data_IF_138922680656
#
_entry.id   IF_138922680656
#
_cell.length_a   1.000
_cell.length_b   1.000
_cell.length_c   1.000
_cell.angle_alpha   90.00
_cell.angle_beta   90.00
_cell.angle_gamma   90.00
#
_symmetry.space_group_name_H-M   'P 1'
#
loop_
_entity.id
_entity.type
_entity.pdbx_description
1 polymer ?
#
# COMPACT_ATOMS: atom_id res chain seq x y z
N UNK A 1 -23.68 14.83 84.96
CA UNK A 1 -22.47 14.49 84.84
C UNK A 1 -23.15 13.75 83.38
N UNK A 2 -23.06 14.32 81.97
CA UNK A 2 -23.53 13.46 80.82
C UNK A 2 -22.15 14.42 79.82
N UNK A 3 -21.48 12.99 79.09
CA UNK A 3 -20.39 12.81 78.79
C UNK A 3 -21.15 12.88 76.96
N UNK A 4 -21.14 13.79 76.04
CA UNK A 4 -21.63 13.46 74.81
C UNK A 4 -20.56 13.12 74.17
N UNK A 5 -20.28 12.17 73.73
CA UNK A 5 -19.42 11.56 72.73
C UNK A 5 -19.83 11.78 71.38
N UNK A 6 -19.58 12.68 70.49
CA UNK A 6 -19.67 13.15 69.13
C UNK A 6 -18.17 12.48 68.63
N UNK A 7 -18.75 10.94 67.85
CA UNK A 7 -18.15 10.44 66.67
C UNK A 7 -18.32 11.21 65.31
N UNK A 8 -17.58 11.79 65.20
CA UNK A 8 -17.17 12.43 63.50
C UNK A 8 -16.59 11.02 62.78
N UNK A 9 -17.54 10.29 62.06
CA UNK A 9 -17.49 9.08 61.26
C UNK A 9 -16.65 10.32 59.83
N UNK A 10 -15.44 10.64 59.56
CA UNK A 10 -15.00 11.32 58.20
C UNK A 10 -15.30 9.80 57.26
N UNK A 11 -16.15 9.91 56.03
CA UNK A 11 -16.38 9.29 55.21
C UNK A 11 -15.16 9.36 54.19
N UNK A 12 -13.87 8.67 53.83
CA UNK A 12 -13.14 8.73 52.96
C UNK A 12 -13.54 8.26 51.83
N UNK A 13 -14.64 9.18 50.89
CA UNK A 13 -14.96 9.05 49.35
C UNK A 13 -13.70 8.45 48.77
N UNK A 14 -12.64 7.32 48.53
CA UNK A 14 -11.14 6.95 47.24
C UNK A 14 -12.37 7.26 45.99
N UNK A 15 -12.25 8.73 45.71
CA UNK A 15 -12.51 8.54 43.94
C UNK A 15 -11.35 7.30 43.30
N UNK A 16 -11.22 6.01 43.19
CA UNK A 16 -10.68 5.38 42.11
C UNK A 16 -10.95 6.02 40.47
N UNK A 17 -10.70 7.03 39.88
CA UNK A 17 -10.40 7.06 38.94
C UNK A 17 -9.42 6.27 37.94
N UNK A 18 -10.11 5.82 37.19
CA UNK A 18 -10.01 4.46 36.17
C UNK A 18 -9.37 6.05 34.88
N UNK A 19 -8.09 5.89 35.01
CA UNK A 19 -7.00 6.12 34.11
C UNK A 19 -7.70 5.51 32.92
N UNK A 20 -8.10 5.48 32.05
CA UNK A 20 -8.20 4.53 30.37
C UNK A 20 -7.23 5.33 29.69
N UNK A 21 -5.94 4.88 29.52
CA UNK A 21 -4.63 4.80 28.92
C UNK A 21 -5.57 4.31 27.23
N UNK A 22 -5.94 5.37 26.67
CA UNK A 22 -6.11 5.19 25.25
C UNK A 22 -4.47 4.52 24.45
N UNK A 23 -4.44 2.95 24.61
CA UNK A 23 -3.24 2.88 24.01
C UNK A 23 -3.12 3.85 22.32
N UNK A 24 -2.41 4.24 21.63
CA UNK A 24 -2.68 5.16 20.55
C UNK A 24 -1.88 4.10 19.91
N UNK A 25 -2.40 3.59 19.35
CA UNK A 25 -1.72 2.65 17.64
C UNK A 25 -0.86 3.52 17.25
N UNK A 26 0.58 2.91 17.15
CA UNK A 26 1.85 3.34 17.03
C UNK A 26 1.03 3.79 15.04
N UNK A 27 1.77 5.02 14.59
CA UNK A 27 1.82 5.23 13.03
C UNK A 27 2.63 4.50 12.28
N UNK A 28 2.24 3.39 11.51
CA UNK A 28 3.35 2.64 10.92
C UNK A 28 4.15 3.73 9.86
N UNK A 29 5.58 4.17 10.09
CA UNK A 29 5.48 4.53 8.71
C UNK A 29 6.53 3.70 7.79
N UNK A 30 6.26 4.34 6.33
CA UNK A 30 6.53 3.61 4.92
C UNK A 30 6.99 4.73 3.95
N UNK A 31 8.59 4.19 3.81
CA UNK A 31 9.15 5.24 2.70
C UNK A 31 8.77 3.61 1.15
N UNK A 32 8.36 4.19 0.27
CA UNK A 32 8.36 3.83 -1.06
C UNK A 32 9.02 4.93 -1.96
N UNK A 33 9.95 3.47 -2.84
CA UNK A 33 10.63 4.52 -3.36
C UNK A 33 10.06 3.87 -5.02
N UNK A 34 11.22 4.68 -5.79
CA UNK A 34 11.25 4.59 -7.61
C UNK A 34 12.61 3.82 -7.98
N UNK A 35 12.73 3.00 -8.44
CA UNK A 35 13.85 2.34 -9.08
C UNK A 35 13.64 2.49 -10.96
N UNK A 36 15.34 2.72 -11.45
CA UNK A 36 14.79 2.57 -13.21
C UNK A 36 14.17 1.19 -13.33
N UNK A 37 13.67 1.57 -14.52
CA UNK A 37 12.53 0.28 -15.40
C UNK A 37 11.34 0.11 -14.55
N UNK A 38 10.95 1.41 -14.28
CA UNK A 38 9.25 1.44 -13.84
C UNK A 38 9.02 0.23 -12.73
N UNK A 39 10.13 0.62 -11.57
CA UNK A 39 10.11 -0.24 -10.38
C UNK A 39 9.48 0.56 -9.00
N UNK A 40 8.89 -0.32 -8.19
CA UNK A 40 8.27 0.12 -6.65
C UNK A 40 9.76 -0.09 -6.01
N UNK A 41 9.97 0.86 -5.28
CA UNK A 41 10.93 -0.43 -4.54
C UNK A 41 10.98 0.54 -2.56
N UNK A 42 10.82 -0.65 -1.68
CA UNK A 42 10.89 -2.24 -1.95
C UNK A 42 9.70 -2.11 -2.74
N UNK A 43 9.15 -3.54 -3.22
CA UNK A 43 8.04 -4.29 -4.57
C UNK A 43 6.88 -4.87 -2.87
N UNK A 44 7.56 -4.99 -1.79
CA UNK A 44 6.95 -6.02 -1.21
C UNK A 44 6.68 -5.52 -0.01
N UNK A 45 5.34 -4.82 0.39
CA UNK A 45 5.40 -4.16 1.66
C UNK A 45 4.47 -4.38 2.50
N UNK A 46 4.49 -4.68 4.30
CA UNK A 46 4.08 -5.45 5.17
C UNK A 46 3.26 -4.65 6.07
N UNK A 47 2.44 -4.33 6.14
CA UNK A 47 1.78 -3.89 7.48
C UNK A 47 0.41 -5.12 8.13
N UNK A 48 -0.28 -4.74 9.58
CA UNK A 48 -1.10 -5.43 10.07
C UNK A 48 -2.20 -5.11 9.88
N UNK A 49 -3.44 -6.12 10.24
CA UNK A 49 -5.04 -5.61 9.78
C UNK A 49 -5.40 -4.36 10.57
N UNK A 50 -5.51 -3.40 10.24
CA UNK A 50 -6.11 -2.10 10.83
C UNK A 50 -5.26 -1.01 10.83
N UNK A 51 -3.71 -1.82 10.53
CA UNK A 51 -2.76 -0.54 11.60
C UNK A 51 -2.99 0.83 10.59
N UNK A 52 -2.92 1.80 10.89
CA UNK A 52 -2.56 3.19 11.10
C UNK A 52 -1.42 3.48 10.11
N UNK A 53 -1.64 3.63 8.35
CA UNK A 53 -0.08 3.83 7.46
C UNK A 53 0.24 5.05 7.52
N UNK A 54 1.65 5.70 7.33
CA UNK A 54 1.77 6.82 6.93
C UNK A 54 2.83 6.19 6.23
N UNK A 55 2.22 6.21 4.19
CA UNK A 55 3.31 5.98 3.41
C UNK A 55 3.64 7.06 2.81
N UNK A 56 5.11 7.59 3.02
CA UNK A 56 6.12 8.46 1.93
C UNK A 56 6.10 8.02 0.55
N UNK A 57 5.38 8.63 -0.84
CA UNK A 57 6.14 7.94 -1.94
C UNK A 57 6.88 8.66 -1.95
N UNK A 58 8.84 8.71 -2.30
CA UNK A 58 9.59 9.21 -2.77
C UNK A 58 9.95 8.67 -4.41
N UNK A 59 8.86 10.05 -5.28
CA UNK A 59 10.03 9.98 -6.39
C UNK A 59 11.29 10.32 -7.26
N UNK A 60 12.56 9.55 -6.85
CA UNK A 60 13.75 9.86 -7.36
C UNK A 60 13.59 9.35 -9.15
N UNK A 61 12.97 8.74 -9.75
CA UNK A 61 13.05 8.78 -10.96
C UNK A 61 13.07 10.56 -12.20
N UNK A 62 13.09 10.62 -13.32
CA UNK A 62 13.16 11.39 -13.94
C UNK A 62 11.72 11.49 -14.80
N UNK A 63 10.82 10.26 -14.45
CA UNK A 63 8.99 10.09 -14.77
C UNK A 63 8.55 10.78 -13.71
N UNK A 64 7.24 11.32 -14.20
CA UNK A 64 5.90 11.06 -13.14
C UNK A 64 4.94 9.80 -12.95
N UNK A 65 4.79 9.68 -11.69
CA UNK A 65 4.54 8.54 -11.07
C UNK A 65 2.93 8.92 -9.72
N UNK A 66 2.53 8.22 -9.56
CA UNK A 66 1.73 7.91 -8.72
C UNK A 66 2.16 6.43 -7.74
N UNK A 67 0.85 6.57 -6.83
CA UNK A 67 1.10 5.27 -5.91
C UNK A 67 -0.57 4.93 -5.99
N UNK A 68 -1.31 3.79 -6.17
CA UNK A 68 -2.78 3.42 -6.09
C UNK A 68 -2.45 2.00 -5.26
N UNK A 69 -2.92 1.75 -4.63
CA UNK A 69 -3.40 0.67 -3.80
C UNK A 69 -4.74 0.21 -3.59
N UNK A 70 -4.97 -0.99 -3.78
CA UNK A 70 -6.01 -1.17 -4.71
C UNK A 70 -6.98 -2.63 -4.12
N UNK A 71 -8.11 -3.45 -4.09
CA UNK A 71 -8.15 -4.20 -3.90
C UNK A 71 -8.01 -5.57 -4.25
N UNK A 72 -7.94 -6.40 -4.08
CA UNK A 72 -7.04 -7.96 -4.17
C UNK A 72 -8.11 -8.37 -5.85
N UNK A 73 -6.76 -8.69 -6.69
CA UNK A 73 -7.81 -9.06 -8.41
C UNK A 73 -7.97 -7.99 -8.87
N UNK A 74 -7.55 -6.45 -8.32
CA UNK A 74 -8.51 -5.08 -9.20
C UNK A 74 -7.65 -4.75 -9.74
N UNK A 75 -5.84 -4.61 -9.62
CA UNK A 75 -5.23 -4.04 -10.34
C UNK A 75 -5.57 -3.86 -11.70
N UNK A 76 -5.53 -4.87 -12.89
CA UNK A 76 -5.83 -4.64 -14.28
C UNK A 76 -6.80 -3.65 -14.18
N UNK A 77 -7.76 -3.84 -13.95
CA UNK A 77 -9.11 -3.15 -13.98
C UNK A 77 -9.18 -1.75 -13.95
N UNK A 78 -7.95 -1.17 -12.46
CA UNK A 78 -8.21 -0.08 -12.15
C UNK A 78 -7.58 0.42 -13.74
N UNK A 79 -5.49 -0.15 -14.00
CA UNK A 79 -5.08 0.18 -14.83
C UNK A 79 -5.60 0.75 -15.94
N UNK A 80 -6.99 -0.16 -16.68
CA UNK A 80 -7.47 0.36 -17.80
C UNK A 80 -8.70 1.02 -17.36
N UNK A 81 -9.31 1.55 -15.93
CA UNK A 81 -10.10 2.68 -15.82
C UNK A 81 -9.40 3.85 -15.75
N UNK A 82 -8.14 3.82 -15.49
CA UNK A 82 -6.98 5.36 -15.26
C UNK A 82 -6.47 5.23 -16.90
N UNK A 83 -6.48 4.63 -17.64
CA UNK A 83 -6.56 4.63 -19.11
C UNK A 83 -7.00 5.27 -20.17
N UNK A 84 -8.54 4.80 -19.71
CA UNK A 84 -9.96 5.45 -20.15
C UNK A 84 -10.45 7.22 -19.89
N UNK A 85 -9.52 7.29 -18.29
CA UNK A 85 -10.15 8.50 -18.45
C UNK A 85 -9.58 9.75 -19.41
N UNK A 86 -8.93 9.55 -20.39
CA UNK A 86 -8.21 10.62 -21.45
C UNK A 86 -8.02 11.95 -21.23
N UNK A 87 -9.01 13.02 -21.30
CA UNK A 87 -8.62 14.63 -21.01
C UNK A 87 -8.73 14.93 -19.52
N UNK A 88 -9.29 13.78 -19.09
CA UNK A 88 -9.32 13.84 -17.18
C UNK A 88 -8.27 13.61 -16.66
N UNK A 89 -7.74 12.62 -17.21
CA UNK A 89 -6.86 11.87 -16.53
C UNK A 89 -5.95 13.03 -15.64
N UNK A 90 -5.56 13.99 -16.54
CA UNK A 90 -4.07 14.88 -15.21
C UNK A 90 -5.05 15.47 -14.34
N UNK A 91 -6.04 15.86 -14.46
CA UNK A 91 -7.16 16.63 -13.31
C UNK A 91 -7.39 15.30 -12.27
N UNK A 92 -7.43 14.21 -12.57
CA UNK A 92 -7.74 13.42 -11.59
C UNK A 92 -6.18 12.62 -11.31
N UNK A 93 -5.47 12.89 -11.46
CA UNK A 93 -4.29 12.72 -11.13
C UNK A 93 -3.82 11.21 -11.74
N UNK A 94 -4.53 10.30 -12.72
CA UNK A 94 -4.82 9.18 -13.35
C UNK A 94 -5.35 8.37 -12.43
N UNK A 95 -6.40 8.54 -11.53
CA UNK A 95 -6.76 7.97 -10.27
C UNK A 95 -8.11 7.85 -10.42
N UNK A 96 -9.02 6.74 -11.01
CA UNK A 96 -10.22 6.43 -11.11
C UNK A 96 -10.80 6.61 -9.86
N UNK A 97 -11.96 7.44 -10.04
CA UNK A 97 -13.17 7.22 -8.71
C UNK A 97 -13.59 5.88 -8.69
N UNK A 98 -13.27 4.95 -7.91
CA UNK A 98 -14.05 3.50 -7.85
C UNK A 98 -13.94 3.11 -6.62
N UNK A 99 -14.75 2.61 -5.76
CA UNK A 99 -14.87 1.37 -4.32
C UNK A 99 -13.59 0.36 -4.21
N UNK A 100 -12.66 0.28 -5.62
CA UNK A 100 -11.56 -0.93 -5.60
C UNK A 100 -10.13 -0.17 -5.20
N UNK A 101 -10.45 1.18 -5.22
CA UNK A 101 -9.25 2.23 -4.36
C UNK A 101 -9.51 2.60 -3.67
N UNK A 102 -7.82 2.00 -2.52
CA UNK A 102 -7.96 1.66 -1.21
C UNK A 102 -7.93 3.36 -0.70
N UNK A 103 -6.02 3.81 -1.29
CA UNK A 103 -5.46 4.37 -0.76
C UNK A 103 -4.77 5.46 -2.20
N UNK A 104 -4.65 6.21 -2.27
CA UNK A 104 -3.68 6.42 -3.70
C UNK A 104 -3.03 7.75 -2.96
N UNK A 105 -1.58 8.43 -3.55
CA UNK A 105 -0.94 9.75 -4.03
C UNK A 105 -1.31 10.63 -5.13
N UNK A 106 -1.32 11.77 -5.49
CA UNK A 106 -1.36 12.07 -6.34
C UNK A 106 -0.38 11.80 -7.24
N UNK A 107 -0.34 12.17 -8.85
CA UNK A 107 0.71 11.70 -9.38
C UNK A 107 2.38 12.85 -8.95
N UNK A 108 3.11 12.54 -8.55
CA UNK A 108 4.27 12.97 -7.93
C UNK A 108 5.18 12.87 -9.11
N UNK A 109 5.61 14.62 -9.29
CA UNK A 109 7.22 14.80 -10.40
C UNK A 109 8.07 14.49 -9.80
N UNK A 110 9.22 14.56 -11.06
CA UNK A 110 10.20 13.97 -10.96
C UNK A 110 10.85 14.36 -9.58
N UNK A 111 11.80 13.93 -8.61
CA UNK A 111 12.24 14.48 -7.78
C UNK A 111 11.39 15.09 -6.19
N UNK A 112 10.12 14.56 -6.04
CA UNK A 112 9.65 15.22 -5.31
C UNK A 112 8.66 13.89 -4.53
N UNK A 113 8.56 14.19 -3.32
CA UNK A 113 7.83 13.11 -2.77
C UNK A 113 6.78 13.60 -2.35
N UNK A 114 5.58 12.80 -1.67
CA UNK A 114 4.05 12.86 -1.33
C UNK A 114 3.97 11.92 -0.01
N UNK A 115 3.07 12.63 0.80
CA UNK A 115 2.86 11.35 1.91
C UNK A 115 1.41 11.15 2.23
N UNK A 116 0.90 10.39 2.12
CA UNK A 116 -0.66 9.97 2.56
C UNK A 116 -1.05 9.09 3.82
N UNK A 117 -2.20 8.91 4.16
CA UNK A 117 -2.37 8.57 5.35
C UNK A 117 -3.28 7.52 5.42
N UNK A 118 -3.33 6.18 5.51
CA UNK A 118 -4.81 5.35 6.14
C UNK A 118 -4.86 4.61 6.31
N UNK A 119 -5.46 3.91 6.70
CA UNK A 119 -5.84 2.96 7.64
C UNK A 119 -5.80 1.17 6.31
N UNK A 120 -4.83 0.74 7.15
CA UNK A 120 -4.72 -0.93 6.60
C UNK A 120 -6.12 -1.76 6.73
N UNK A 121 -6.58 -2.28 5.31
CA UNK A 121 -7.81 -3.49 5.25
C UNK A 121 -7.96 -4.05 6.56
N UNK A 122 -8.74 -4.41 6.77
CA UNK A 122 -8.87 -5.62 7.89
C UNK A 122 -8.80 -7.01 7.88
N UNK A 123 -9.31 -7.24 6.84
CA UNK A 123 -8.72 -8.47 5.94
C UNK A 123 -7.41 -8.92 5.64
N UNK A 124 -6.90 -10.10 6.01
CA UNK A 124 -5.79 -10.17 5.88
C UNK A 124 -5.52 -11.19 4.25
N UNK A 125 -4.78 -10.65 3.30
CA UNK A 125 -4.78 -10.69 1.69
C UNK A 125 -3.64 -10.08 1.38
N UNK A 126 -3.28 -10.23 0.18
CA UNK A 126 -2.43 -10.03 -0.69
C UNK A 126 -3.19 -8.27 -1.55
N UNK A 127 -2.86 -7.05 -1.03
CA UNK A 127 -3.43 -6.17 -2.06
C UNK A 127 -1.93 -5.07 -2.99
N UNK A 128 -2.74 -5.46 -4.43
CA UNK A 128 -1.57 -5.01 -4.87
C UNK A 128 -2.01 -3.69 -4.84
N UNK A 129 -0.28 -2.49 -5.16
CA UNK A 129 -0.23 -1.67 -5.82
C UNK A 129 0.17 -1.35 -7.03
N UNK A 130 0.00 -0.12 -7.37
CA UNK A 130 0.04 0.01 -9.05
C UNK A 130 0.57 1.53 -9.27
N UNK A 131 1.08 1.63 -10.13
CA UNK A 131 1.23 3.44 -10.53
C UNK A 131 0.51 3.51 -11.84
N UNK A 132 -0.78 4.03 -11.94
CA UNK A 132 -1.53 4.06 -13.32
C UNK A 132 -1.43 5.73 -13.68
N UNK A 133 -0.44 6.19 -13.71
CA UNK A 133 -0.14 7.13 -14.63
C UNK A 133 0.22 6.28 -16.08
N UNK A 134 -0.04 6.57 -17.21
CA UNK A 134 -0.44 6.12 -18.33
C UNK A 134 0.87 5.25 -19.05
N UNK A 135 0.25 4.12 -19.25
CA UNK A 135 1.80 2.89 -19.80
C UNK A 135 2.46 2.39 -18.68
N UNK A 136 2.41 2.75 -17.67
CA UNK A 136 3.35 2.29 -16.37
C UNK A 136 3.16 1.28 -15.48
N UNK A 137 1.54 0.93 -15.52
CA UNK A 137 1.06 0.04 -14.62
C UNK A 137 0.71 -1.20 -15.48
N UNK A 138 1.49 -1.71 -16.39
CA UNK A 138 1.39 -2.95 -16.74
C UNK A 138 3.14 -3.90 -16.08
N UNK A 139 3.56 -2.75 -15.72
CA UNK A 139 5.07 -3.18 -15.30
C UNK A 139 5.52 -2.63 -13.67
N UNK A 140 4.92 -1.75 -13.10
CA UNK A 140 5.16 -0.53 -11.83
C UNK A 140 3.84 -1.11 -11.09
N UNK A 141 3.96 -2.24 -10.22
CA UNK A 141 3.13 -2.43 -9.43
C UNK A 141 3.86 -3.42 -8.20
N UNK A 142 2.98 -3.17 -7.29
CA UNK A 142 3.75 -4.16 -5.93
C UNK A 142 2.91 -4.72 -4.99
N UNK A 143 3.28 -5.26 -4.18
CA UNK A 143 1.85 -5.62 -3.13
C UNK A 143 2.20 -5.64 -1.80
N UNK A 144 1.08 -4.63 -0.66
CA UNK A 144 1.15 -4.46 0.51
C UNK A 144 0.29 -6.25 0.92
N UNK A 145 1.12 -6.92 1.93
CA UNK A 145 0.70 -7.90 2.47
C UNK A 145 -0.02 -7.13 3.70
N UNK A 146 -1.30 -7.62 4.31
CA UNK A 146 -1.75 -7.36 5.35
C UNK A 146 -1.73 -9.06 6.28
N UNK A 147 -1.54 -8.78 7.20
CA UNK A 147 -1.21 -9.96 7.50
C UNK A 147 -0.56 -9.48 9.16
N UNK A 148 -1.08 -10.40 10.40
CA UNK A 148 -0.54 -10.79 11.81
C UNK A 148 0.64 -10.99 11.92
N UNK A 149 1.44 -11.72 11.24
CA UNK A 149 2.90 -12.37 10.94
C UNK A 149 3.43 -12.20 9.92
N UNK A 150 4.51 -11.78 9.75
CA UNK A 150 5.13 -11.42 8.74
C UNK A 150 5.21 -12.37 7.85
N UNK A 151 5.33 -12.57 6.76
CA UNK A 151 5.52 -13.45 5.80
C UNK A 151 7.22 -14.18 6.02
N UNK A 152 6.84 -15.31 6.16
CA UNK A 152 8.34 -15.81 6.34
C UNK A 152 9.34 -15.66 5.17
N UNK A 153 10.09 -15.06 5.27
CA UNK A 153 10.84 -14.86 3.42
C UNK A 153 10.24 -15.79 2.59
N UNK A 154 9.89 -15.43 1.36
CA UNK A 154 9.23 -16.08 0.56
C UNK A 154 11.12 -16.26 0.03
N UNK A 155 11.33 -18.00 0.19
CA UNK A 155 13.22 -18.08 -0.34
C UNK A 155 11.98 -18.55 -1.73
N UNK A 156 13.04 -17.28 -2.61
CA UNK A 156 13.14 -17.53 -4.26
C UNK A 156 12.66 -19.12 -4.22
N UNK A 157 11.28 -19.84 -4.84
CA UNK A 157 11.19 -20.90 -4.99
C UNK A 157 12.13 -20.99 -6.27
N UNK A 158 12.97 -21.85 -6.59
CA UNK A 158 13.34 -21.76 -8.24
C UNK A 158 12.55 -21.73 -9.33
N UNK A 159 12.44 -20.23 -9.78
CA UNK A 159 12.00 -20.38 -11.26
C UNK A 159 12.31 -21.49 -12.09
N UNK A 160 11.60 -22.55 -12.13
CA UNK A 160 11.77 -23.52 -13.33
C UNK A 160 11.27 -23.26 -14.14
N UNK A 161 12.75 -22.51 -14.97
CA UNK A 161 12.42 -22.30 -16.25
C UNK A 161 11.94 -23.42 -17.53
N UNK A 162 10.86 -22.94 -17.25
CA UNK A 162 10.05 -23.78 -18.40
C UNK A 162 10.72 -23.41 -19.81
N UNK A 163 11.87 -24.09 -19.72
CA UNK A 163 12.61 -23.91 -21.60
C UNK A 163 11.42 -24.66 -22.40
N UNK A 164 10.49 -23.69 -23.05
CA UNK A 164 9.63 -24.05 -24.28
C UNK A 164 10.47 -24.87 -25.30
N UNK A 165 10.59 -25.33 -26.02
CA UNK A 165 11.70 -26.26 -27.17
C UNK A 165 10.91 -24.95 -28.03
N UNK A 166 11.45 -24.01 -28.69
CA UNK A 166 11.47 -23.33 -30.15
C UNK A 166 12.14 -24.18 -30.84
N UNK A 167 11.70 -24.83 -31.43
CA UNK A 167 11.39 -25.76 -33.22
C UNK A 167 11.09 -24.59 -33.92
N UNK A 168 12.37 -23.59 -34.25
CA UNK A 168 12.09 -22.90 -35.71
C UNK A 168 12.04 -23.89 -36.69
N UNK A 169 11.22 -23.98 -37.49
CA UNK A 169 11.54 -24.54 -38.89
C UNK A 169 12.39 -24.09 -39.46
N UNK A 170 13.24 -24.41 -39.95
CA UNK A 170 14.63 -24.33 -40.70
C UNK A 170 14.24 -24.03 -42.34
N UNK A 171 13.08 -23.53 -42.51
CA UNK A 171 12.30 -23.45 -43.91
C UNK A 171 11.95 -22.33 -44.34
N UNK A 172 12.43 -20.82 -43.81
CA UNK A 172 12.11 -19.68 -43.67
C UNK A 172 13.15 -18.88 -43.88
N UNK A 173 14.50 -19.30 -43.98
CA UNK A 173 15.51 -18.56 -44.67
C UNK A 173 16.17 -18.55 -45.90
N UNK A 174 15.42 -19.20 -47.20
CA UNK A 174 15.38 -18.75 -48.25
C UNK A 174 14.84 -17.78 -49.09
N UNK A 175 15.13 -16.69 -48.73
CA UNK A 175 14.54 -14.69 -49.41
C UNK A 175 16.02 -15.02 -50.74
N UNK A 176 16.21 -15.22 -51.50
CA UNK A 176 17.19 -14.93 -52.95
C UNK A 176 16.94 -13.83 -53.25
N UNK A 177 18.14 -12.78 -53.35
CA UNK A 177 17.61 -11.21 -53.69
C UNK A 177 18.05 -11.61 -55.40
#
# INVERSE_FOLDING_TARGET
MNLNYNIFVRSILTVLSLHCSAIQAETRKITLGVKPGLHFEPKVLHVLPGEEVELTFDNSDMMMHNFVLVKPGMRMGIVEAANALGAEGPTLHYVPVSENVIASTPVVMPKKKATIRFKAPLKEDQYPYVCTFPGHGFLMHGTLFVAKTEPKELTTAPQTEVSLPVSVPEELISVSY
#
